data_IF_590275525535
#
_entry.id   IF_590275525535
#
_cell.length_a   1.000
_cell.length_b   1.000
_cell.length_c   1.000
_cell.angle_alpha   90.00
_cell.angle_beta   90.00
_cell.angle_gamma   90.00
#
_symmetry.space_group_name_H-M   'P 1'
#
loop_
_entity.id
_entity.type
_entity.pdbx_description
1 polymer ?
#
# COMPACT_ATOMS: atom_id res chain seq x y z
N UNK A 1 12.11 5.11 13.82
CA UNK A 1 11.31 4.63 13.44
C UNK A 1 10.69 4.60 12.42
N UNK A 2 10.37 3.99 11.34
CA UNK A 2 9.89 3.82 9.91
C UNK A 2 8.49 3.13 10.11
N UNK A 3 7.58 3.51 9.65
CA UNK A 3 6.22 3.12 9.27
C UNK A 3 6.26 3.20 7.70
N UNK A 4 5.37 1.64 6.86
CA UNK A 4 4.60 2.06 5.87
C UNK A 4 3.53 1.46 6.24
N UNK A 5 2.47 2.09 5.60
CA UNK A 5 1.44 2.68 5.13
C UNK A 5 0.88 1.84 3.31
N UNK A 6 0.15 0.89 3.62
CA UNK A 6 0.81 -0.02 1.89
C UNK A 6 -0.90 -0.25 1.73
N UNK A 7 -1.69 0.03 0.51
CA UNK A 7 -2.95 -0.60 -0.06
C UNK A 7 -2.82 -1.90 -0.66
N UNK A 8 -3.49 -2.85 -0.43
CA UNK A 8 -3.49 -4.52 -0.86
C UNK A 8 -5.02 -3.95 -1.56
N UNK A 9 -4.98 -4.02 -2.79
CA UNK A 9 -5.85 -4.90 -3.86
C UNK A 9 -5.73 -6.45 -3.70
N UNK A 10 -6.89 -6.75 -5.23
CA UNK A 10 -6.91 -7.88 -5.84
C UNK A 10 -6.58 -8.03 -7.42
N UNK A 11 -5.88 -6.83 -7.79
CA UNK A 11 -5.81 -6.74 -9.24
C UNK A 11 -6.99 -6.58 -9.83
N UNK A 12 -7.00 -6.15 -10.96
CA UNK A 12 -8.28 -6.04 -12.35
C UNK A 12 -8.88 -6.95 -12.46
N UNK A 13 -8.33 -8.23 -12.73
CA UNK A 13 -8.82 -9.97 -12.54
C UNK A 13 -8.14 -10.49 -11.91
N UNK A 14 -8.71 -10.81 -11.01
CA UNK A 14 -8.09 -11.60 -10.09
C UNK A 14 -8.30 -12.77 -10.06
N UNK A 15 -7.31 -13.76 -10.70
CA UNK A 15 -6.64 -15.11 -10.94
C UNK A 15 -5.88 -15.59 -10.02
N UNK A 16 -5.70 -17.05 -9.52
CA UNK A 16 -4.63 -17.03 -8.53
C UNK A 16 -2.80 -16.37 -8.93
N UNK A 17 -3.18 -17.01 -10.07
CA UNK A 17 -1.46 -16.14 -10.61
C UNK A 17 -1.49 -14.55 -10.54
N UNK A 18 -2.32 -13.91 -10.74
CA UNK A 18 -2.54 -12.49 -10.67
C UNK A 18 -2.12 -11.87 -9.26
N UNK A 19 -2.81 -12.82 -8.59
CA UNK A 19 -2.94 -12.43 -6.86
C UNK A 19 -1.68 -12.43 -6.28
N UNK A 20 -0.73 -14.00 -6.36
CA UNK A 20 0.54 -13.82 -6.25
C UNK A 20 1.34 -12.90 -6.76
N UNK A 21 1.17 -12.52 -8.00
CA UNK A 21 2.49 -11.65 -8.92
C UNK A 21 2.04 -10.59 -8.01
N UNK A 22 0.57 -10.33 -7.67
CA UNK A 22 0.83 -9.21 -7.16
C UNK A 22 0.90 -8.76 -5.76
N UNK A 23 0.66 -10.00 -4.68
CA UNK A 23 1.26 -10.24 -3.26
C UNK A 23 3.63 -10.01 -3.77
N UNK A 24 3.80 -10.57 -4.91
CA UNK A 24 5.97 -10.78 -4.72
C UNK A 24 5.52 -9.18 -4.94
N UNK A 25 5.42 -7.78 -5.90
CA UNK A 25 4.91 -6.64 -5.72
C UNK A 25 5.02 -6.07 -4.74
N UNK A 26 3.91 -6.44 -3.80
CA UNK A 26 3.77 -5.66 -2.66
C UNK A 26 4.76 -5.95 -1.22
N UNK A 27 5.01 -7.41 -1.44
CA UNK A 27 6.35 -7.89 -0.63
C UNK A 27 8.07 -7.20 -1.08
N UNK A 28 8.30 -6.92 -1.93
CA UNK A 28 9.14 -6.14 -2.81
C UNK A 28 9.52 -4.69 -2.31
N UNK A 29 8.07 -4.26 -2.75
CA UNK A 29 7.99 -2.84 -1.93
C UNK A 29 8.13 -2.92 -0.09
N UNK A 30 7.81 -3.41 0.25
CA UNK A 30 7.93 -3.68 2.11
C UNK A 30 9.26 -3.94 2.41
N UNK A 31 10.24 -4.98 1.29
CA UNK A 31 11.25 -5.51 1.37
C UNK A 31 12.64 -4.22 1.34
N UNK A 32 12.25 -3.42 0.42
CA UNK A 32 13.19 -2.33 0.06
C UNK A 32 12.85 -0.91 0.91
N UNK A 33 11.60 -0.80 1.23
CA UNK A 33 11.64 0.43 2.14
C UNK A 33 11.59 -0.55 4.15
N UNK A 34 11.88 -1.66 4.51
CA UNK A 34 12.15 -1.87 5.33
C UNK A 34 11.87 -1.13 7.06
N UNK A 35 10.28 -1.33 6.69
CA UNK A 35 9.80 -0.56 7.69
C UNK A 35 9.94 -1.37 9.57
N UNK A 36 9.98 -0.81 10.20
CA UNK A 36 9.77 -1.14 11.69
C UNK A 36 8.57 -1.41 11.37
N UNK A 37 7.13 -1.08 10.79
CA UNK A 37 6.28 -1.50 11.43
C UNK A 37 4.97 -1.24 10.01
N UNK A 38 4.59 -1.87 9.60
CA UNK A 38 3.68 -1.96 8.41
C UNK A 38 1.93 -2.04 8.60
N UNK A 39 1.58 -1.12 7.54
CA UNK A 39 0.39 -1.16 7.83
C UNK A 39 -0.63 -1.49 6.78
N UNK A 40 -1.37 -2.11 6.56
CA UNK A 40 -2.05 -2.79 5.47
C UNK A 40 -3.46 -2.67 5.46
N UNK A 41 -3.41 -1.82 4.40
CA UNK A 41 -4.83 -1.36 4.26
C UNK A 41 -5.46 -2.17 3.29
N UNK A 42 -6.71 -2.93 3.83
CA UNK A 42 -7.40 -4.34 2.86
C UNK A 42 -8.52 -3.90 3.13
N UNK A 43 -9.35 -4.70 1.96
CA UNK A 43 -10.66 -4.81 2.36
C UNK A 43 -10.91 -6.35 2.18
N UNK A 44 -12.02 -6.76 2.97
CA UNK A 44 -12.21 -8.31 3.29
C UNK A 44 -12.00 -8.92 2.27
N UNK A 45 -11.73 -8.85 1.02
CA UNK A 45 -11.59 -9.57 -0.27
C UNK A 45 -9.92 -10.16 0.40
N UNK A 46 -9.24 -9.16 0.04
CA UNK A 46 -7.81 -9.01 -0.37
C UNK A 46 -7.13 -9.36 1.07
N UNK A 47 -7.69 -9.15 2.45
CA UNK A 47 -7.49 -9.75 3.74
C UNK A 47 -7.30 -11.76 3.54
N UNK A 48 -8.58 -11.95 2.68
CA UNK A 48 -8.78 -13.43 2.89
C UNK A 48 -7.82 -13.83 1.63
N UNK A 49 -7.73 -12.91 0.70
CA UNK A 49 -6.42 -13.54 -0.61
C UNK A 49 -5.50 -13.32 -0.76
N UNK A 50 -4.77 -11.66 -1.12
CA UNK A 50 -3.90 -11.26 -1.28
C UNK A 50 -2.91 -11.09 0.06
N UNK A 51 -3.35 -10.60 0.58
CA UNK A 51 -2.51 -10.39 2.19
C UNK A 51 -1.70 -11.45 2.54
N UNK A 52 -2.53 -12.92 2.57
CA UNK A 52 -1.95 -14.27 3.21
C UNK A 52 -0.89 -14.68 2.45
N UNK A 53 -0.76 -14.10 0.97
CA UNK A 53 0.19 -14.67 0.10
C UNK A 53 1.12 -13.56 -0.06
N UNK A 54 1.17 -12.65 0.55
CA UNK A 54 2.55 -11.20 0.80
C UNK A 54 2.86 -12.12 2.18
N UNK A 55 2.17 -12.32 3.27
CA UNK A 55 3.03 -12.57 4.24
C UNK A 55 3.43 -14.51 4.03
N UNK A 56 3.18 -14.88 3.29
CA UNK A 56 4.04 -16.34 2.75
C UNK A 56 5.49 -16.01 2.13
N UNK A 57 5.63 -14.32 1.44
CA UNK A 57 6.70 -14.56 0.87
C UNK A 57 7.83 -13.25 1.62
N UNK A 58 7.39 -12.73 2.90
CA UNK A 58 8.15 -12.08 3.63
C UNK A 58 7.44 -11.94 4.91
N UNK A 59 7.87 -11.90 5.87
CA UNK A 59 7.89 -11.70 7.92
C UNK A 59 7.94 -10.18 7.94
N UNK A 60 6.85 -9.36 7.87
CA UNK A 60 7.48 -7.87 8.21
C UNK A 60 7.70 -8.11 9.89
N UNK A 61 8.39 -6.99 10.47
CA UNK A 61 8.83 -7.14 12.09
C UNK A 61 8.16 -6.79 12.73
N UNK A 62 6.75 -5.95 12.41
CA UNK A 62 5.32 -5.86 13.38
C UNK A 62 4.40 -5.58 11.66
N UNK A 63 3.30 -5.34 11.87
CA UNK A 63 1.94 -5.42 11.23
C UNK A 63 0.26 -5.07 11.69
N UNK A 64 -0.06 -4.04 11.30
CA UNK A 64 -1.54 -4.23 11.86
C UNK A 64 -2.38 -4.12 10.22
N UNK A 65 -3.57 -4.42 10.53
CA UNK A 65 -4.44 -4.51 9.25
C UNK A 65 -5.55 -3.40 9.42
N UNK A 66 -5.60 -2.49 9.02
CA UNK A 66 -6.77 -1.80 8.62
C UNK A 66 -7.59 -2.01 7.59
N UNK A 67 -9.08 -2.25 8.15
CA UNK A 67 -9.77 -3.24 7.10
C UNK A 67 -10.78 -1.80 6.68
N UNK A 68 -10.99 -1.55 5.23
CA UNK A 68 -11.75 -0.59 4.56
C UNK A 68 -13.25 -1.17 4.43
N UNK A 69 -14.27 -0.40 4.82
CA UNK A 69 -15.99 -1.46 4.74
C UNK A 69 -16.55 -1.28 3.37
N UNK A 70 -15.58 -0.26 2.15
CA UNK A 70 -15.73 0.31 0.99
C UNK A 70 -14.70 0.99 0.14
N UNK A 71 -14.05 0.12 -0.84
CA UNK A 71 -13.01 0.34 -1.27
C UNK A 71 -13.51 1.58 -2.38
N UNK A 72 -14.66 1.65 -2.84
CA UNK A 72 -14.90 2.33 -3.97
C UNK A 72 -15.49 4.17 -3.82
N UNK A 73 -16.10 4.22 -2.18
CA UNK A 73 -16.33 5.41 -1.82
C UNK A 73 -15.03 5.99 -0.86
N UNK A 74 -14.50 7.45 -2.00
CA UNK A 74 -13.14 7.73 -1.39
C UNK A 74 -13.28 8.22 0.08
N UNK A 75 -14.85 9.35 0.67
CA UNK A 75 -14.70 9.93 1.45
C UNK A 75 -14.94 9.11 2.67
N UNK A 76 -15.70 7.82 2.45
CA UNK A 76 -15.56 6.70 3.29
C UNK A 76 -14.13 5.88 3.56
N UNK A 77 -13.55 5.98 2.62
CA UNK A 77 -12.17 5.42 2.80
C UNK A 77 -10.98 6.69 3.54
N UNK A 78 -11.29 8.02 3.24
CA UNK A 78 -10.71 9.05 3.77
C UNK A 78 -11.00 9.43 5.25
N UNK A 79 -12.36 9.38 5.84
CA UNK A 79 -12.83 9.45 6.94
C UNK A 79 -12.08 7.98 8.38
N UNK A 80 -11.93 7.24 7.50
CA UNK A 80 -11.44 5.30 8.28
C UNK A 80 -10.23 5.96 8.26
N UNK A 81 -9.00 6.09 7.40
CA UNK A 81 -7.65 6.51 7.45
C UNK A 81 -7.07 7.72 8.32
N UNK A 82 -8.03 8.87 8.11
CA UNK A 82 -7.59 10.25 8.59
C UNK A 82 -6.77 10.00 9.50
N UNK A 83 -7.56 9.81 10.82
CA UNK A 83 -7.72 9.24 11.91
C UNK A 83 -5.95 8.92 12.21
N UNK A 84 -6.27 7.76 11.63
CA UNK A 84 -5.59 6.39 11.56
C UNK A 84 -3.90 6.45 10.96
N UNK A 85 -3.47 7.81 10.14
CA UNK A 85 -2.47 8.66 9.49
C UNK A 85 -2.14 8.99 10.17
N UNK A 86 -3.59 10.12 10.82
CA UNK A 86 -2.51 11.03 11.36
C UNK A 86 -2.34 10.59 13.18
N UNK A 87 -2.16 9.42 13.51
CA UNK A 87 -1.97 8.90 14.51
C UNK A 87 0.07 7.88 14.40
N UNK A 88 -0.24 7.70 12.86
CA UNK A 88 1.16 7.00 12.65
C UNK A 88 1.97 7.63 12.18
N UNK A 89 1.98 9.28 11.50
CA UNK A 89 2.72 9.95 11.54
C UNK A 89 3.29 10.69 13.09
N UNK A 90 2.35 10.97 14.15
CA UNK A 90 3.05 11.11 15.64
C UNK A 90 3.97 10.20 15.71
N UNK A 91 3.47 8.99 15.36
CA UNK A 91 4.28 8.14 16.00
C UNK A 91 5.80 7.78 15.58
N UNK A 92 5.60 7.38 14.37
CA UNK A 92 6.90 7.55 13.77
C UNK A 92 7.64 8.60 12.74
N UNK A 93 8.93 8.69 13.41
CA UNK A 93 9.94 9.90 12.15
C UNK A 93 9.64 9.88 11.04
N UNK A 94 9.50 8.68 10.11
CA UNK A 94 9.80 8.56 8.99
C UNK A 94 8.33 7.35 8.67
N UNK A 95 7.59 7.81 7.31
CA UNK A 95 6.40 7.36 6.49
C UNK A 95 6.33 7.30 5.12
N UNK A 96 6.59 6.24 4.69
CA UNK A 96 5.89 6.03 3.84
C UNK A 96 4.47 5.77 3.34
N UNK A 97 4.06 5.93 2.73
CA UNK A 97 2.91 5.93 1.87
C UNK A 97 2.74 4.99 0.31
N UNK A 98 2.56 3.74 0.36
CA UNK A 98 2.79 3.30 -1.12
C UNK A 98 1.20 2.73 -1.26
N UNK A 99 0.77 3.20 -2.25
CA UNK A 99 -0.24 2.98 -3.21
C UNK A 99 -0.45 2.10 -4.31
N UNK A 100 0.67 1.48 -4.61
CA UNK A 100 0.80 0.13 -5.70
C UNK A 100 -0.38 -0.20 -6.48
N UNK A 101 -1.19 -0.66 -5.35
CA UNK A 101 -2.14 -1.60 -5.31
C UNK A 101 -3.70 -0.94 -4.72
N UNK A 102 -5.27 -1.72 -5.04
CA UNK A 102 -5.81 -1.11 -4.19
C UNK A 102 -6.68 -0.46 -5.99
N UNK A 103 -8.08 -0.04 -5.55
CA UNK A 103 -9.00 0.93 -6.21
C UNK A 103 -8.08 1.87 -6.47
N UNK A 104 -8.71 2.79 -7.30
CA UNK A 104 -8.52 4.06 -7.76
C UNK A 104 -8.85 5.02 -6.76
N UNK A 105 -10.27 5.04 -6.12
CA UNK A 105 -10.90 5.72 -4.63
C UNK A 105 -9.10 5.57 -3.34
N UNK A 106 -8.99 4.21 -3.28
CA UNK A 106 -8.18 3.77 -2.33
C UNK A 106 -6.58 4.98 -2.56
N UNK A 107 -6.40 4.47 -3.81
CA UNK A 107 -5.59 5.41 -4.19
C UNK A 107 -5.42 7.22 -4.29
N UNK A 108 -6.44 7.64 -4.80
CA UNK A 108 -7.00 9.01 -4.15
C UNK A 108 -6.47 9.28 -3.00
N UNK A 109 -7.81 8.49 -1.91
CA UNK A 109 -7.42 8.79 -0.57
C UNK A 109 -6.06 8.59 -0.25
N UNK A 110 -5.23 7.88 -0.58
CA UNK A 110 -3.97 8.11 -0.39
C UNK A 110 -3.02 8.79 0.04
N UNK A 111 -2.91 9.11 -1.40
CA UNK A 111 -2.33 10.82 -1.98
C UNK A 111 -2.58 12.13 -1.32
N UNK A 112 -3.74 12.16 -0.95
CA UNK A 112 -4.50 13.04 -0.36
C UNK A 112 -3.97 12.92 0.85
N UNK A 113 -4.15 12.04 1.86
CA UNK A 113 -3.55 11.61 2.91
C UNK A 113 -2.06 11.68 3.33
N UNK A 114 -1.56 11.52 2.43
CA UNK A 114 0.40 11.59 2.63
C UNK A 114 0.48 12.80 2.34
N UNK A 115 -0.04 13.79 1.58
CA UNK A 115 0.11 15.13 1.38
C UNK A 115 -0.55 16.03 2.64
N UNK A 116 -1.59 15.60 3.17
CA UNK A 116 -2.00 16.18 4.46
C UNK A 116 -1.26 16.22 5.56
N UNK A 117 -0.39 14.93 5.77
CA UNK A 117 -0.08 14.73 7.50
C UNK A 117 1.61 14.28 6.77
N UNK A 118 1.95 15.15 6.19
CA UNK A 118 2.97 15.09 5.49
C UNK A 118 4.13 14.02 5.57
N UNK A 119 3.60 13.10 4.70
CA UNK A 119 4.19 11.85 4.40
C UNK A 119 5.84 12.18 3.70
N UNK A 120 6.51 11.45 4.25
CA UNK A 120 8.43 11.75 3.78
C UNK A 120 8.31 11.02 2.05
N UNK A 121 7.56 9.90 2.24
CA UNK A 121 6.87 9.48 0.74
C UNK A 121 5.86 8.99 0.76
N UNK A 122 5.37 9.23 -0.95
CA UNK A 122 4.71 8.76 -1.63
C UNK A 122 5.20 7.58 -2.59
N UNK A 123 5.03 5.94 -2.52
CA UNK A 123 5.34 5.33 -3.15
C UNK A 123 5.05 4.59 -4.23
N UNK A 124 4.54 3.88 -5.44
CA UNK A 124 4.38 3.19 -5.72
C UNK A 124 5.41 2.07 -6.76
N UNK A 125 4.43 0.81 -7.20
CA UNK A 125 5.67 0.00 -8.34
C UNK A 125 4.98 0.45 -9.71
N UNK A 126 6.42 0.43 -10.10
CA UNK A 126 5.93 0.18 -11.82
C UNK A 126 7.47 -0.97 -12.11
N UNK A 127 7.02 -0.82 -13.63
CA UNK A 127 7.91 -1.93 -14.42
C UNK A 127 7.13 -2.17 -15.66
N UNK A 128 8.03 -2.71 -16.84
CA UNK A 128 7.71 -3.08 -18.41
C UNK A 128 5.79 -4.16 -18.29
N UNK A 129 5.08 -3.16 -18.75
CA UNK A 129 3.50 -3.84 -18.92
C UNK A 129 3.53 -4.78 -19.77
N UNK A 130 2.58 -5.76 -20.07
CA UNK A 130 1.93 -6.21 -21.23
C UNK A 130 0.39 -6.60 -21.05
N UNK A 131 -0.48 -6.07 -21.63
CA UNK A 131 -1.75 -6.49 -20.89
C UNK A 131 -2.48 -5.56 -19.63
N UNK A 132 -1.23 -4.09 -19.48
CA UNK A 132 -1.38 -3.83 -18.26
C UNK A 132 -0.97 -4.20 -17.15
N UNK A 133 -0.05 -5.26 -17.10
CA UNK A 133 -0.09 -6.57 -15.82
C UNK A 133 1.74 -5.97 -15.72
N UNK A 134 1.93 -5.65 -15.13
CA UNK A 134 3.76 -5.16 -14.68
C UNK A 134 4.53 -7.18 -14.82
N UNK A 135 5.69 -7.15 -15.74
CA UNK A 135 6.05 -8.33 -15.84
C UNK A 135 6.97 -8.16 -14.59
N UNK A 136 7.09 -9.89 -14.21
CA UNK A 136 8.23 -10.16 -13.32
C UNK A 136 9.53 -9.89 -13.70
N UNK A 137 10.76 -9.19 -12.61
CA UNK A 137 11.90 -8.81 -12.53
C UNK A 137 12.39 -7.25 -13.33
N UNK A 138 10.67 -6.87 -13.44
CA UNK A 138 11.04 -5.56 -13.97
C UNK A 138 10.50 -4.50 -13.41
N UNK A 139 10.22 -5.02 -11.86
CA UNK A 139 9.52 -4.10 -11.07
C UNK A 139 10.54 -3.21 -10.57
N UNK A 140 10.28 -1.45 -10.07
CA UNK A 140 10.58 -0.29 -9.85
C UNK A 140 9.99 0.13 -8.51
N UNK A 141 10.92 0.47 -7.35
CA UNK A 141 9.79 1.38 -6.95
C UNK A 141 9.96 3.35 -7.04
N UNK A 142 8.99 3.58 -7.61
CA UNK A 142 9.00 4.83 -7.33
C UNK A 142 9.00 5.99 -6.50
N UNK A 143 9.88 6.29 -5.83
CA UNK A 143 9.58 6.97 -4.71
C UNK A 143 9.10 9.22 -4.98
N UNK A 144 7.98 9.34 -4.48
CA UNK A 144 7.99 10.96 -4.76
C UNK A 144 8.11 11.37 -3.30
N UNK A 145 8.42 12.29 -3.25
CA UNK A 145 8.94 13.16 -1.47
C UNK A 145 8.38 14.46 -2.31
N UNK A 146 6.80 14.63 -1.30
CA UNK A 146 6.60 15.88 -1.55
C UNK A 146 7.18 16.88 -0.83
N UNK A 147 7.12 18.38 -1.55
CA UNK A 147 7.45 19.74 -1.18
C UNK A 147 6.02 20.27 -0.14
N UNK A 148 6.44 20.64 0.57
CA UNK A 148 5.30 21.05 1.33
C UNK A 148 5.84 22.68 2.19
N UNK A 149 4.93 23.46 1.93
CA UNK A 149 5.35 24.84 1.88
C UNK A 149 5.35 25.35 2.76
#
# INVERSE_FOLDING_TARGET
>A
MKALVISVGTGTRPTSKAVKNLAKALAYSIKNHNPDKTFFIVTQQSQKTTLPEILKIIKPKQYETITLKNADNIQAIYETLNPKIKQIRKNFANLTIDYTSGTKAMTAALAILATLHEANTLSYITGKRIGGIVQPGTEQIIPIHPYFA
#
